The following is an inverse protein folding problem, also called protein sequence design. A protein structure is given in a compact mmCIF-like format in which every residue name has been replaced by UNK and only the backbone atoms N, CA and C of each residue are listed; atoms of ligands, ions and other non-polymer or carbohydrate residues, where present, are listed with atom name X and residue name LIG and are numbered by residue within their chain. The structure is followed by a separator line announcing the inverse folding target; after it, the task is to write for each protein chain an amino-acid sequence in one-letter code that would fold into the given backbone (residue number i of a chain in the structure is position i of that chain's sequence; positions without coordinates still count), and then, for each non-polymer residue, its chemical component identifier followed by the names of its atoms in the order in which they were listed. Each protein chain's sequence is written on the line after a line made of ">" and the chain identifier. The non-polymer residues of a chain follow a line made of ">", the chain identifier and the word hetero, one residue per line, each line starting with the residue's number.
data_IF_134537400366
#
_entry.id   IF_134537400366
#
_cell.length_a   1.000
_cell.length_b   1.000
_cell.length_c   1.000
_cell.angle_alpha   90.00
_cell.angle_beta   90.00
_cell.angle_gamma   90.00
#
_symmetry.space_group_name_H-M   'P 1'
#
loop_
_entity.id
_entity.type
_entity.pdbx_description
1 polymer ?
#
# COMPACT_ATOMS: atom_id res chain seq x y z
N UNK A 1 11.78 9.03 -9.62
CA UNK A 1 10.76 8.14 -10.10
C UNK A 1 11.78 6.70 -10.74
N UNK A 2 12.20 6.76 -11.65
CA UNK A 2 13.18 5.46 -12.10
C UNK A 2 13.57 4.32 -11.22
N UNK A 3 14.13 4.48 -9.90
CA UNK A 3 14.15 3.79 -8.86
C UNK A 3 13.18 2.58 -8.63
N UNK A 4 11.96 3.33 -8.16
CA UNK A 4 10.55 2.84 -7.99
C UNK A 4 9.68 2.08 -9.47
N UNK A 5 10.13 2.38 -10.51
CA UNK A 5 9.82 1.58 -11.96
C UNK A 5 10.30 0.28 -12.11
N UNK A 6 11.88 0.40 -11.53
CA UNK A 6 12.72 -0.76 -11.45
C UNK A 6 12.36 -1.79 -10.52
N UNK A 7 12.05 -1.12 -8.93
CA UNK A 7 11.10 -1.91 -8.10
C UNK A 7 10.13 -2.24 -8.50
N UNK A 8 9.29 -2.07 -9.20
CA UNK A 8 7.64 -2.58 -9.41
C UNK A 8 8.32 -3.61 -10.76
N UNK A 9 9.20 -3.19 -11.83
CA UNK A 9 9.82 -4.40 -12.33
C UNK A 9 10.10 -5.45 -11.73
N UNK A 10 11.27 -5.12 -10.68
CA UNK A 10 11.53 -6.50 -9.94
C UNK A 10 10.21 -7.17 -9.50
N UNK A 11 9.48 -6.48 -8.55
CA UNK A 11 8.50 -7.25 -7.92
C UNK A 11 7.35 -7.90 -8.94
N UNK A 12 7.02 -7.21 -10.35
CA UNK A 12 6.52 -7.99 -11.06
C UNK A 12 7.19 -9.43 -12.04
N UNK A 13 8.71 -9.46 -11.87
CA UNK A 13 8.95 -10.12 -12.42
C UNK A 13 9.08 -11.55 -11.30
N UNK A 14 9.46 -10.76 -10.20
CA UNK A 14 9.51 -12.36 -9.29
C UNK A 14 8.50 -12.87 -8.42
N UNK A 15 7.62 -12.03 -8.52
CA UNK A 15 5.47 -12.46 -7.73
C UNK A 15 4.16 -12.62 -8.78
N UNK A 16 5.20 -11.95 -10.33
CA UNK A 16 3.95 -12.06 -11.47
C UNK A 16 2.67 -11.26 -11.25
N UNK A 17 2.82 -10.16 -10.83
CA UNK A 17 1.71 -9.38 -10.32
C UNK A 17 1.16 -8.85 -11.17
N UNK A 18 1.44 -8.38 -12.22
CA UNK A 18 0.69 -7.70 -13.47
C UNK A 18 0.45 -8.63 -14.68
N UNK A 19 -0.68 -8.82 -14.84
CA UNK A 19 -0.40 -9.43 -16.08
C UNK A 19 -1.23 -8.72 -17.34
N UNK A 20 -1.12 -9.24 -18.56
CA UNK A 20 -1.86 -8.56 -19.74
C UNK A 20 -3.36 -8.44 -19.49
N UNK A 21 -3.55 -7.34 -20.28
CA UNK A 21 -5.41 -6.77 -19.89
C UNK A 21 -5.96 -7.01 -18.58
N UNK A 22 -5.14 -6.76 -17.35
CA UNK A 22 -5.60 -6.87 -16.08
C UNK A 22 -6.58 -5.41 -16.24
N UNK A 23 -6.82 -5.48 -15.19
CA UNK A 23 -7.77 -3.77 -14.41
C UNK A 23 -7.38 -3.53 -13.27
N UNK A 24 -6.90 -2.60 -12.47
CA UNK A 24 -5.84 -2.35 -11.58
C UNK A 24 -6.68 -1.66 -10.56
N UNK A 25 -7.75 -2.14 -9.89
CA UNK A 25 -7.83 -1.15 -8.61
C UNK A 25 -6.96 -0.17 -7.76
N UNK A 26 -6.48 0.76 -7.69
CA UNK A 26 -5.12 1.31 -7.20
C UNK A 26 -5.87 1.82 -5.92
N UNK A 27 -5.52 1.79 -4.63
CA UNK A 27 -6.14 1.97 -3.08
C UNK A 27 -5.48 3.70 -3.11
N UNK A 28 -5.89 4.37 -3.06
CA UNK A 28 -5.39 5.68 -2.65
C UNK A 28 -5.78 6.08 -1.38
N UNK A 29 -5.41 6.13 -0.32
CA UNK A 29 -5.22 6.59 0.88
C UNK A 29 -5.65 8.19 1.35
N UNK A 30 -4.63 8.60 0.34
CA UNK A 30 -4.02 10.66 0.58
C UNK A 30 -2.81 10.16 0.66
N UNK A 31 -2.35 9.72 1.72
CA UNK A 31 -0.71 9.37 2.17
C UNK A 31 -0.20 9.44 1.14
N UNK A 32 1.48 9.74 1.20
CA UNK A 32 2.64 9.81 0.48
C UNK A 32 2.98 8.28 -0.42
N UNK A 33 2.54 7.42 0.08
CA UNK A 33 3.12 5.90 -0.08
C UNK A 33 2.20 5.91 -1.21
N UNK A 34 0.40 6.29 -1.17
CA UNK A 34 -0.63 5.67 -2.67
C UNK A 34 -0.43 6.50 -3.19
N UNK A 35 -0.13 7.85 -3.27
CA UNK A 35 -0.24 8.84 -4.04
C UNK A 35 0.92 8.74 -5.33
N UNK A 36 1.95 8.39 -4.91
CA UNK A 36 3.08 7.53 -5.42
C UNK A 36 3.35 6.69 -6.42
N UNK A 37 2.56 5.60 -5.86
CA UNK A 37 2.04 4.54 -6.57
C UNK A 37 1.03 4.85 -7.57
N UNK A 38 0.12 5.29 -7.30
CA UNK A 38 -0.77 5.99 -8.68
C UNK A 38 0.31 6.53 -9.62
N UNK A 39 1.28 7.46 -9.40
CA UNK A 39 1.76 7.92 -10.46
C UNK A 39 2.77 6.98 -11.61
N UNK A 40 3.69 5.94 -9.83
CA UNK A 40 4.42 5.12 -10.84
C UNK A 40 3.81 4.10 -11.80
N UNK A 41 2.41 3.77 -11.03
CA UNK A 41 1.83 2.72 -11.98
C UNK A 41 1.45 3.52 -13.30
N UNK A 42 0.83 4.72 -13.26
CA UNK A 42 0.32 5.37 -14.58
C UNK A 42 1.57 5.52 -15.41
N UNK A 43 2.62 5.66 -15.01
CA UNK A 43 4.03 5.58 -16.23
C UNK A 43 4.64 4.53 -16.45
N UNK A 44 4.29 3.53 -15.92
CA UNK A 44 4.87 1.62 -16.02
C UNK A 44 3.34 1.19 -16.67
N UNK A 45 2.54 1.80 -16.93
CA UNK A 45 1.64 1.39 -17.84
C UNK A 45 1.76 1.94 -19.51
N UNK A 46 2.57 3.28 -19.51
CA UNK A 46 3.19 3.34 -20.63
C UNK A 46 3.81 2.82 -21.23
N UNK A 47 4.50 1.39 -20.74
CA UNK A 47 5.72 1.03 -21.36
C UNK A 47 4.79 -0.50 -22.29
N UNK A 48 5.29 -0.22 -23.28
CA UNK A 48 5.00 -1.12 -24.49
C UNK A 48 4.97 -2.33 -24.47
N UNK A 49 5.66 -3.37 -23.10
CA UNK A 49 5.62 -4.41 -22.93
C UNK A 49 4.52 -5.45 -22.07
N UNK A 50 3.69 -4.32 -21.76
CA UNK A 50 2.25 -4.91 -20.58
C UNK A 50 1.05 -3.84 -20.82
N UNK A 51 0.39 -4.17 -21.47
CA UNK A 51 -1.18 -3.59 -21.81
C UNK A 51 -1.69 -4.16 -20.51
N UNK A 52 -2.47 -3.06 -19.52
CA UNK A 52 -3.13 -3.10 -18.57
C UNK A 52 -3.63 -1.80 -18.41
N UNK A 53 -4.73 -1.47 -17.71
CA UNK A 53 -5.69 -0.55 -17.26
C UNK A 53 -5.90 -0.25 -15.65
N UNK A 54 -5.85 0.97 -15.41
CA UNK A 54 -6.06 0.90 -13.94
C UNK A 54 -7.08 1.89 -13.56
N UNK A 55 -7.81 2.06 -12.29
CA UNK A 55 -7.91 3.25 -11.69
C UNK A 55 -7.35 3.57 -10.00
N UNK A 56 -7.55 4.87 -10.24
CA UNK A 56 -7.51 5.13 -8.61
C UNK A 56 -8.47 5.50 -7.68
N UNK A 57 -8.65 4.82 -6.09
CA UNK A 57 -9.62 5.00 -5.75
C UNK A 57 -9.33 5.31 -4.75
N UNK A 58 -10.25 6.54 -3.79
CA UNK A 58 -10.05 7.40 -2.79
C UNK A 58 -11.16 6.85 -2.34
N UNK A 59 -11.09 5.77 -1.16
CA UNK A 59 -12.46 6.01 -0.33
C UNK A 59 -12.56 6.89 0.84
N UNK A 60 -13.39 7.71 0.30
CA UNK A 60 -14.00 8.47 1.75
C UNK A 60 -14.88 8.04 2.85
N UNK A 61 -14.21 7.95 3.90
CA UNK A 61 -14.57 7.10 4.98
C UNK A 61 -15.49 7.77 6.41
N UNK A 62 -16.02 9.17 5.73
CA UNK A 62 -16.31 10.04 6.54
C UNK A 62 -15.62 10.76 7.54
N UNK A 63 -14.33 10.24 7.77
CA UNK A 63 -13.27 11.15 8.79
C UNK A 63 -13.28 12.85 7.80
N UNK A 64 -13.06 13.60 9.58
CA UNK A 64 -13.20 14.86 8.79
C UNK A 64 -12.28 15.39 8.56
N UNK A 65 -12.02 17.03 7.73
CA UNK A 65 -10.94 17.40 7.90
C UNK A 65 -10.07 17.40 6.63
N UNK A 66 -10.35 16.22 5.72
CA UNK A 66 -9.57 15.35 4.33
C UNK A 66 -9.62 16.25 3.34
N UNK A 67 -9.63 17.52 2.99
CA UNK A 67 -8.80 17.70 1.91
C UNK A 67 -8.13 17.47 0.43
N UNK A 68 -8.97 15.99 -0.16
CA UNK A 68 -7.98 15.83 -1.72
C UNK A 68 -8.23 16.03 -2.92
N UNK A 69 -8.60 17.55 -2.70
CA UNK A 69 -8.45 18.01 -4.15
C UNK A 69 -7.11 18.54 -4.77
N UNK A 70 -5.98 18.71 -3.86
CA UNK A 70 -4.88 18.44 -4.39
C UNK A 70 -4.65 16.93 -5.01
N UNK A 71 -5.24 16.11 -4.98
CA UNK A 71 -4.82 14.63 -5.72
C UNK A 71 -5.88 14.41 -6.80
N UNK A 72 -6.74 14.97 -6.78
CA UNK A 72 -8.18 15.27 -7.46
C UNK A 72 -7.63 15.91 -8.82
N UNK A 73 -6.56 17.14 -8.47
CA UNK A 73 -6.48 17.99 -9.58
C UNK A 73 -4.99 17.38 -9.78
N UNK A 74 -3.98 16.58 -9.42
CA UNK A 74 -2.87 16.07 -10.11
C UNK A 74 -3.64 14.37 -10.62
N UNK A 75 -4.50 13.82 -10.43
CA UNK A 75 -4.39 12.75 -11.30
C UNK A 75 -5.79 13.73 -12.89
N UNK A 76 -6.25 15.05 -12.79
CA UNK A 76 -6.50 15.38 -13.99
C UNK A 76 -5.35 15.88 -14.80
N UNK A 77 -4.65 16.49 -14.17
CA UNK A 77 -3.27 17.07 -14.98
C UNK A 77 -2.58 15.70 -15.82
N UNK A 78 -2.54 14.87 -15.30
CA UNK A 78 -2.06 13.22 -15.83
C UNK A 78 -2.97 12.91 -16.68
N UNK A 79 -4.08 13.14 -16.63
CA UNK A 79 -5.15 12.27 -16.98
C UNK A 79 -5.28 11.03 -16.48
N UNK A 80 -5.15 10.67 -15.57
CA UNK A 80 -4.97 9.65 -14.45
C UNK A 80 -6.60 9.69 -14.09
N UNK A 81 -7.21 7.94 -14.33
CA UNK A 81 -7.99 7.52 -14.21
C UNK A 81 -8.80 7.83 -12.87
N UNK A 82 -9.70 8.11 -11.89
CA UNK A 82 -9.73 8.42 -10.53
C UNK A 82 -10.78 8.97 -10.39
N UNK A 83 -11.41 7.96 -8.82
CA UNK A 83 -12.50 8.10 -8.51
C UNK A 83 -12.16 8.02 -7.08
N UNK A 84 -13.34 9.02 -6.61
CA UNK A 84 -13.92 9.22 -4.84
C UNK A 84 -15.07 8.75 -4.52
N UNK A 85 -15.16 7.73 -3.61
CA UNK A 85 -16.49 6.84 -3.35
C UNK A 85 -16.85 7.15 -1.90
N UNK A 86 -17.90 7.36 -1.53
CA UNK A 86 -18.52 7.44 -0.09
C UNK A 86 -18.60 5.95 0.22
N UNK A 87 -17.92 5.94 1.44
CA UNK A 87 -18.06 4.89 2.13
C UNK A 87 -18.02 5.03 3.89
N UNK A 88 -19.14 4.57 4.28
CA UNK A 88 -19.81 4.56 5.54
C UNK A 88 -18.81 4.31 6.88
N UNK A 89 -17.75 3.70 6.95
CA UNK A 89 -16.76 2.74 7.70
C UNK A 89 -16.62 3.91 9.39
N UNK A 90 -16.74 5.13 8.98
CA UNK A 90 -16.51 6.18 10.35
C UNK A 90 -17.60 5.86 11.01
N UNK A 91 -18.76 5.88 10.50
CA UNK A 91 -20.09 5.62 11.03
C UNK A 91 -20.10 4.38 11.95
N UNK A 92 -19.71 3.12 11.53
CA UNK A 92 -19.72 1.79 11.95
C UNK A 92 -19.08 1.98 12.74
N UNK A 93 -17.74 2.42 12.48
CA UNK A 93 -16.62 2.56 13.71
C UNK A 93 -17.08 2.61 14.61
N UNK A 94 -18.33 4.19 14.96
CA UNK A 94 -18.61 5.30 16.01
C UNK A 94 -19.92 4.38 16.74
N UNK A 95 -19.90 3.35 16.30
CA UNK A 95 -20.99 2.09 17.31
C UNK A 95 -19.86 0.92 17.76
N UNK A 96 -18.84 0.63 17.38
CA UNK A 96 -17.72 -0.19 18.08
C UNK A 96 -16.77 0.19 18.59
N UNK A 97 -16.98 1.09 19.68
CA UNK A 97 -15.50 1.99 19.84
C UNK A 97 -14.88 0.98 21.44
N UNK A 98 -14.17 0.99 21.29
CA UNK A 98 -13.16 0.37 23.02
C UNK A 98 -13.57 1.05 23.88
N UNK A 99 -13.71 0.25 25.06
CA UNK A 99 -13.73 0.86 26.39
C UNK A 99 -12.90 2.24 26.44
N UNK A 100 -11.84 2.48 26.15
CA UNK A 100 -10.92 3.88 26.12
C UNK A 100 -11.42 5.31 25.44
N UNK A 101 -12.97 4.71 24.55
CA UNK A 101 -13.27 5.41 23.20
C UNK A 101 -12.18 5.31 22.04
N UNK A 102 -11.50 4.60 22.17
CA UNK A 102 -10.53 4.63 20.45
C UNK A 102 -11.14 3.93 19.20
N UNK A 103 -11.32 4.33 18.43
CA UNK A 103 -11.45 3.30 17.15
C UNK A 103 -10.51 1.99 17.25
N UNK A 104 -11.92 0.79 16.69
CA UNK A 104 -10.77 -0.57 16.53
C UNK A 104 -10.28 -0.48 14.93
N UNK A 105 -8.74 -0.08 15.17
CA UNK A 105 -8.40 -0.33 13.88
C UNK A 105 -8.16 -1.47 12.70
N UNK A 106 -8.39 -3.22 13.85
CA UNK A 106 -8.45 -4.20 13.45
C UNK A 106 -10.11 -4.35 12.66
N UNK A 107 -11.20 -3.62 12.71
CA UNK A 107 -12.21 -3.60 12.23
C UNK A 107 -12.55 -2.70 11.52
N UNK A 108 -11.65 -1.75 11.52
CA UNK A 108 -11.38 -0.81 10.24
C UNK A 108 -10.97 -1.35 8.95
N UNK A 109 -9.98 -1.88 9.50
CA UNK A 109 -8.64 -2.59 8.36
C UNK A 109 -9.61 -3.54 7.71
N UNK A 110 -11.05 -4.49 8.32
CA UNK A 110 -11.40 -5.56 7.84
C UNK A 110 -12.83 -4.69 6.95
N UNK A 111 -13.24 -3.33 7.28
CA UNK A 111 -14.37 -3.01 6.89
C UNK A 111 -13.86 -2.29 5.66
N UNK A 112 -12.45 -1.64 5.26
CA UNK A 112 -11.54 -0.96 4.47
C UNK A 112 -11.24 -2.11 3.24
N UNK A 113 -11.30 -3.59 3.52
CA UNK A 113 -10.43 -4.14 2.64
C UNK A 113 -11.99 -4.88 2.08
N UNK A 114 -13.01 -4.87 2.87
CA UNK A 114 -14.45 -5.27 1.97
C UNK A 114 -15.09 -4.47 1.10
N UNK A 115 -14.91 -3.04 1.67
CA UNK A 115 -15.08 -1.93 0.90
C UNK A 115 -14.56 -2.19 -0.57
N UNK A 116 -12.90 -2.01 -0.53
CA UNK A 116 -12.26 -1.87 -2.03
C UNK A 116 -12.45 -2.69 -2.83
N UNK A 117 -12.78 -4.73 -2.10
CA UNK A 117 -13.05 -5.15 -2.94
C UNK A 117 -14.39 -4.97 -3.62
N UNK A 118 -15.70 -4.77 -2.99
CA UNK A 118 -16.62 -4.64 -3.76
C UNK A 118 -16.46 -3.54 -4.65
N UNK A 119 -15.81 -2.15 -4.64
CA UNK A 119 -15.33 -1.36 -5.51
C UNK A 119 -15.04 -1.86 -6.58
N UNK A 120 -13.76 -2.83 -6.39
CA UNK A 120 -13.01 -3.81 -7.56
C UNK A 120 -13.99 -4.29 -8.32
N UNK A 121 -14.88 -5.23 -7.45
CA UNK A 121 -15.71 -5.80 -8.42
C UNK A 121 -16.78 -5.01 -9.10
N UNK A 122 -17.57 -3.94 -9.01
CA UNK A 122 -18.09 -2.90 -9.73
C UNK A 122 -17.20 -2.29 -10.98
N UNK A 123 -16.10 -2.20 -10.77
CA UNK A 123 -15.30 -1.53 -11.91
C UNK A 123 -14.59 -2.89 -12.55
N UNK A 124 -15.39 -3.82 -12.41
CA UNK A 124 -14.62 -5.29 -13.39
C UNK A 124 -12.78 -5.23 -13.23
N UNK A 125 -12.73 -5.06 -11.82
CA UNK A 125 -11.43 -5.19 -11.71
C UNK A 125 -11.01 -6.53 -11.39
N UNK A 126 -9.63 -7.07 -11.90
CA UNK A 126 -9.35 -8.43 -11.23
C UNK A 126 -8.15 -7.80 -10.16
N UNK A 127 -7.28 -6.97 -10.14
CA UNK A 127 -6.72 -6.77 -9.44
C UNK A 127 -6.76 -5.45 -7.99
N UNK A 128 -6.40 -5.47 -7.13
CA UNK A 128 -6.11 -4.41 -6.35
C UNK A 128 -4.85 -3.94 -5.73
N UNK A 129 -3.98 -2.90 -5.65
CA UNK A 129 -2.68 -2.62 -5.72
C UNK A 129 -2.88 -1.79 -4.05
N UNK A 130 -2.12 -2.55 -3.88
CA UNK A 130 -1.58 -1.44 -2.07
C UNK A 130 -0.43 -1.01 -2.19
N UNK A 131 0.41 0.18 -1.48
CA UNK A 131 1.41 0.52 -1.55
C UNK A 131 2.23 0.64 -0.82
N UNK A 132 1.78 -0.43 0.21
CA UNK A 132 2.85 -1.11 1.13
C UNK A 132 4.13 -1.33 0.68
N UNK A 133 5.62 -1.09 1.01
CA UNK A 133 6.70 -1.48 0.71
C UNK A 133 7.24 -1.73 1.41
N UNK A 134 8.83 -1.90 0.91
CA UNK A 134 9.66 -3.07 1.75
C UNK A 134 10.13 -3.03 3.11
N UNK A 135 9.97 -1.21 3.79
CA UNK A 135 10.31 -1.00 5.50
C UNK A 135 8.96 -1.32 5.46
N UNK A 136 8.01 -1.71 5.14
CA UNK A 136 6.34 -1.62 6.15
C UNK A 136 6.29 -3.44 6.19
N UNK A 137 7.02 -3.80 5.39
CA UNK A 137 7.40 -5.66 5.59
C UNK A 137 8.76 -5.73 6.40
N UNK A 138 9.27 -5.19 6.79
CA UNK A 138 10.38 -5.73 7.81
C UNK A 138 9.63 -5.35 9.24
N UNK A 139 8.98 -3.95 9.39
CA UNK A 139 8.24 -3.26 10.42
C UNK A 139 6.91 -4.43 10.83
N UNK A 140 6.33 -4.72 9.96
CA UNK A 140 5.57 -6.31 10.45
C UNK A 140 6.14 -7.37 10.99
N UNK A 141 6.96 -7.65 9.82
CA UNK A 141 7.92 -8.55 10.44
C UNK A 141 8.35 -8.83 11.89
N UNK A 142 8.53 -7.72 11.96
CA UNK A 142 9.60 -7.35 13.66
C UNK A 142 8.04 -7.27 14.58
N UNK A 143 6.68 -6.65 13.88
CA UNK A 143 5.61 -6.88 15.07
C UNK A 143 5.41 -7.56 15.50
N UNK A 144 5.28 -9.19 14.25
CA UNK A 144 4.77 -10.61 14.28
C UNK A 144 5.71 -11.11 15.28
N UNK A 145 6.76 -10.96 15.20
CA UNK A 145 7.72 -11.77 15.82
C UNK A 145 7.49 -11.31 17.33
N UNK A 146 7.82 -10.18 17.48
CA UNK A 146 7.85 -9.27 18.93
C UNK A 146 6.48 -9.53 19.28
N UNK A 147 5.61 -9.48 19.10
CA UNK A 147 4.29 -9.63 19.38
C UNK A 147 2.66 -10.59 19.36
N UNK A 148 3.62 -11.70 18.29
CA UNK A 148 2.28 -12.79 18.37
C UNK A 148 3.43 -14.10 18.21
N UNK A 149 4.93 -13.68 18.46
CA UNK A 149 5.57 -15.35 18.36
C UNK A 149 6.04 -15.93 16.81
N UNK A 150 5.20 -15.47 15.69
CA UNK A 150 5.39 -15.44 14.14
C UNK A 150 6.48 -14.71 13.71
N UNK A 151 6.93 -15.39 13.23
CA UNK A 151 8.46 -14.87 12.12
C UNK A 151 7.39 -14.27 10.39
N UNK A 152 6.83 -13.97 10.23
CA UNK A 152 6.46 -13.95 9.07
C UNK A 152 6.08 -12.38 9.07
N UNK A 153 5.69 -11.82 7.31
CA UNK A 153 4.83 -10.76 6.88
C UNK A 153 4.11 -10.88 5.95
N UNK A 154 3.45 -9.95 5.19
CA UNK A 154 2.71 -9.67 4.03
C UNK A 154 3.16 -10.24 3.34
N UNK A 155 2.40 -10.83 2.17
CA UNK A 155 3.09 -11.28 0.68
C UNK A 155 2.87 -10.40 -0.64
N UNK A 156 3.61 -10.10 -1.50
CA UNK A 156 4.07 -9.49 -2.35
C UNK A 156 2.74 -9.42 -3.56
N UNK A 157 1.84 -10.77 -3.43
CA UNK A 157 0.46 -11.44 -4.23
C UNK A 157 -0.41 -12.12 -3.07
N UNK A 158 -1.94 -11.69 -2.72
CA UNK A 158 -2.52 -12.71 -2.47
C UNK A 158 -3.56 -12.88 -3.00
N UNK A 159 -3.99 -14.16 -3.12
CA UNK A 159 -5.15 -14.43 -4.03
C UNK A 159 -6.22 -14.34 -2.45
N UNK A 160 -7.17 -13.84 -3.01
CA UNK A 160 -8.51 -13.57 -2.40
C UNK A 160 -9.72 -14.53 -2.39
N UNK A 161 -9.55 -15.96 -2.22
CA UNK A 161 -10.08 -17.16 -3.22
C UNK A 161 -11.42 -16.82 -2.94
N UNK A 162 -12.19 -16.31 -2.11
CA UNK A 162 -13.72 -15.97 -1.94
C UNK A 162 -13.91 -14.97 -2.89
N UNK A 163 -12.93 -14.35 -3.64
CA UNK A 163 -13.85 -12.75 -4.36
C UNK A 163 -13.07 -13.02 -5.54
N UNK A 164 -12.37 -13.30 -6.43
CA UNK A 164 -11.84 -13.49 -7.53
C UNK A 164 -11.35 -12.39 -7.82
N UNK A 165 -10.30 -11.47 -6.50
CA UNK A 165 -10.01 -10.55 -6.77
C UNK A 165 -8.07 -10.75 -6.25
N UNK A 166 -7.38 -10.11 -6.87
CA UNK A 166 -5.89 -10.49 -6.66
C UNK A 166 -5.11 -9.49 -5.72
N UNK A 167 -4.48 -9.36 -4.65
CA UNK A 167 -4.08 -8.23 -3.96
C UNK A 167 -2.67 -8.27 -4.64
N UNK A 168 -2.25 -7.24 -4.44
CA UNK A 168 -0.48 -6.93 -5.27
C UNK A 168 0.05 -5.88 -4.32
N UNK A 169 1.86 -5.96 -4.32
CA UNK A 169 2.46 -4.95 -3.84
C UNK A 169 3.33 -4.37 -4.68
N UNK A 170 3.06 -4.15 -5.32
CA UNK A 170 4.32 -3.20 -6.67
C UNK A 170 5.36 -2.58 -5.87
N UNK A 171 5.74 -1.84 -4.83
CA UNK A 171 6.35 -1.21 -4.11
C UNK A 171 7.25 -1.92 -2.67
N UNK A 172 6.88 -3.50 -2.99
CA UNK A 172 7.25 -4.57 -2.38
C UNK A 172 8.56 -4.64 -2.13
N UNK A 173 9.31 -4.01 -2.84
CA UNK A 173 10.97 -4.00 -2.61
C UNK A 173 11.51 -2.16 -2.98
N UNK A 174 10.44 -1.77 -3.04
CA UNK A 174 10.50 0.43 -2.79
C UNK A 174 11.13 0.19 -1.06
N UNK A 175 11.88 1.42 -1.16
CA UNK A 175 12.37 2.04 0.20
C UNK A 175 11.28 3.11 0.33
N UNK A 176 10.88 3.18 1.45
CA UNK A 176 10.35 4.56 2.30
C UNK A 176 10.94 5.86 2.07
N UNK A 177 12.57 5.68 1.53
CA UNK A 177 13.14 6.98 1.18
C UNK A 177 13.04 7.81 -0.38
N UNK A 178 12.87 6.02 -1.11
CA UNK A 178 13.29 6.59 -2.69
C UNK A 178 11.80 6.33 -2.95
N UNK A 179 10.38 6.64 -2.56
CA UNK A 179 8.62 6.88 -2.44
C UNK A 179 9.55 8.49 -2.18
N UNK A 180 9.74 8.68 -1.05
CA UNK A 180 10.06 10.50 -0.28
C UNK A 180 10.67 11.32 -1.54
N UNK A 181 11.83 10.84 -1.98
CA UNK A 181 12.45 11.67 -2.89
C UNK A 181 11.68 11.74 -3.99
N UNK A 182 10.70 10.74 -4.77
CA UNK A 182 9.90 10.85 -5.82
C UNK A 182 8.67 11.74 -5.51
N UNK A 183 8.10 11.79 -4.01
CA UNK A 183 7.31 12.33 -3.61
C UNK A 183 7.48 14.41 -4.19
N UNK A 184 8.31 14.25 -3.49
CA UNK A 184 8.88 16.37 -3.66
C UNK A 184 9.55 16.34 -4.94
N UNK A 185 10.68 15.50 -5.47
CA UNK A 185 11.12 15.16 -7.09
C UNK A 185 10.20 16.13 -8.05
N UNK A 186 8.99 15.17 -8.08
CA UNK A 186 8.00 15.49 -8.61
C UNK A 186 6.23 16.10 -8.44
N UNK A 187 6.56 16.89 -7.38
CA UNK A 187 5.67 17.94 -6.90
C UNK A 187 4.68 16.47 -6.87
N UNK A 188 4.23 15.82 -6.04
CA UNK A 188 3.04 14.76 -5.73
C UNK A 188 2.33 15.67 -4.65
N UNK A 189 1.66 15.41 -4.54
CA UNK A 189 0.54 15.74 -3.43
C UNK A 189 0.25 14.45 -2.63
N UNK A 190 0.15 15.06 -1.13
CA UNK A 190 -0.25 13.65 -0.41
C UNK A 190 -0.94 15.06 0.72
N UNK A 191 -1.89 13.87 1.22
CA UNK A 191 -2.41 14.41 2.27
C UNK A 191 -2.78 13.44 3.71
N UNK A 192 -3.25 14.06 4.87
CA UNK A 192 -3.48 13.76 5.88
C UNK A 192 -4.60 12.69 6.07
N UNK A 193 -4.55 11.39 6.70
CA UNK A 193 -5.74 10.56 6.96
C UNK A 193 -7.26 11.16 7.41
N UNK A 194 -6.80 12.29 8.27
CA UNK A 194 -7.87 12.56 9.03
C UNK A 194 -8.22 10.87 10.43
N UNK A 195 -7.35 10.09 10.37
CA UNK A 195 -8.20 9.41 11.30
C UNK A 195 -7.65 9.79 13.05
N UNK A 196 -8.42 9.59 13.59
CA UNK A 196 -8.13 9.70 14.85
C UNK A 196 -7.11 8.96 15.67
N UNK A 197 -6.62 7.89 15.34
CA UNK A 197 -5.59 7.06 16.09
C UNK A 197 -4.14 7.65 14.84
N UNK A 198 -3.84 8.33 14.33
CA UNK A 198 -2.77 8.37 13.56
C UNK A 198 -1.80 8.79 14.63
N UNK A 199 -0.46 8.19 14.12
CA UNK A 199 0.98 8.47 15.44
C UNK A 199 0.77 7.65 16.23
N UNK A 200 0.13 7.13 16.86
CA UNK A 200 0.62 6.45 18.10
C UNK A 200 0.07 4.88 18.17
N UNK A 201 0.91 3.91 17.68
CA UNK A 201 0.59 2.52 17.20
C UNK A 201 1.99 2.03 17.65
N UNK A 202 1.85 0.43 18.45
CA UNK A 202 3.27 -0.36 18.06
C UNK A 202 3.69 0.02 17.09
N UNK A 203 3.47 0.00 16.07
CA UNK A 203 4.49 0.40 14.77
C UNK A 203 5.22 1.62 14.93
N UNK A 204 5.21 2.59 15.68
CA UNK A 204 6.11 3.62 15.66
C UNK A 204 6.67 3.34 16.56
N UNK A 205 6.79 2.63 17.55
CA UNK A 205 7.75 1.85 17.94
C UNK A 205 8.76 1.27 17.47
N UNK A 206 8.40 -0.15 16.75
CA UNK A 206 9.33 -0.74 15.84
C UNK A 206 9.99 0.32 14.33
N UNK A 207 9.34 0.86 14.60
CA UNK A 207 10.32 1.74 13.30
C UNK A 207 11.00 2.71 13.95
N UNK A 208 11.20 3.58 15.43
CA UNK A 208 12.25 4.26 15.79
C UNK A 208 13.40 2.90 16.61
N UNK A 209 12.82 1.83 16.75
CA UNK A 209 13.86 0.52 17.44
C UNK A 209 14.64 0.46 15.78
N UNK A 210 14.00 -0.07 15.02
CA UNK A 210 14.63 0.02 13.48
C UNK A 210 15.77 0.83 13.00
N UNK A 211 14.89 2.18 13.18
CA UNK A 211 15.87 3.10 12.94
C UNK A 211 17.42 3.75 13.24
N UNK A 212 17.54 2.84 15.03
CA UNK A 212 18.55 2.84 16.07
C UNK A 212 19.31 1.34 15.52
N UNK A 213 18.79 0.83 14.79
CA UNK A 213 19.31 -0.08 14.63
C UNK A 213 20.15 -0.04 13.33
N UNK A 214 19.62 0.36 12.43
CA UNK A 214 19.91 0.66 10.32
C UNK A 214 21.31 1.75 11.44
N UNK A 215 21.52 2.63 12.18
CA UNK A 215 22.73 3.37 12.53
C UNK A 215 23.66 2.58 12.77
N UNK A 216 23.44 1.90 13.66
CA UNK A 216 24.70 0.39 13.94
C UNK A 216 24.89 -0.31 13.11
N UNK A 217 24.47 -0.81 12.25
CA UNK A 217 24.20 -1.43 11.03
C UNK A 217 23.77 -1.16 9.84
N UNK A 218 24.35 -0.34 9.29
CA UNK A 218 23.74 0.30 7.68
C UNK A 218 23.57 -0.69 6.79
N UNK A 219 23.70 -1.86 6.79
CA UNK A 219 23.50 -3.17 5.96
C UNK A 219 22.38 -3.87 6.11
N UNK A 220 21.44 -3.48 7.40
CA UNK A 220 20.46 -4.09 8.13
C UNK A 220 18.84 -4.43 7.27
N UNK A 221 18.71 -3.25 6.74
CA UNK A 221 17.43 -3.47 6.11
C UNK A 221 17.80 -3.86 4.71
N UNK A 222 18.97 -3.88 3.84
CA UNK A 222 19.01 -4.36 2.18
C UNK A 222 18.89 -6.05 3.03
N UNK A 223 20.15 -6.76 4.05
CA UNK A 223 19.66 -8.12 4.30
C UNK A 223 18.47 -8.48 4.77
N UNK A 224 17.70 -7.73 5.02
CA UNK A 224 16.33 -8.14 6.02
C UNK A 224 15.73 -8.65 4.75
N UNK A 225 15.51 -7.67 4.03
CA UNK A 225 14.82 -7.59 2.57
C UNK A 225 15.01 -9.02 1.72
N UNK A 226 16.54 -9.08 1.37
CA UNK A 226 17.16 -10.10 0.78
C UNK A 226 17.27 -11.49 1.31
N UNK A 227 16.80 -11.25 2.74
CA UNK A 227 16.72 -12.78 3.62
C UNK A 227 14.92 -13.11 3.24
N UNK A 228 13.88 -11.95 3.49
CA UNK A 228 12.85 -12.35 2.99
C UNK A 228 12.05 -12.45 1.78
N UNK A 229 12.90 -12.26 0.48
CA UNK A 229 12.94 -12.78 -1.01
C UNK A 229 13.61 -13.28 -1.30
N UNK A 230 14.75 -14.48 -0.33
CA UNK A 230 15.35 -15.44 -0.33
C UNK A 230 14.49 -16.94 -0.90
N UNK A 231 14.89 -18.04 -1.75
CA UNK A 231 14.68 -18.95 -1.81
C UNK A 231 13.89 -19.65 -0.51
N UNK A 232 14.43 -19.58 0.23
CA UNK A 232 13.61 -20.27 1.71
C UNK A 232 13.62 -19.24 2.69
N UNK A 233 13.15 -18.06 2.28
CA UNK A 233 12.38 -16.65 2.50
C UNK A 233 10.82 -16.40 2.81
N UNK A 234 10.50 -15.65 3.39
CA UNK A 234 8.98 -15.68 3.76
C UNK A 234 7.91 -15.35 2.47
N UNK A 235 8.75 -14.26 1.33
CA UNK A 235 7.61 -14.10 0.52
C UNK A 235 8.09 -15.51 -0.88
N UNK A 236 7.01 -16.35 -1.47
CA UNK A 236 7.02 -16.77 -2.28
C UNK A 236 6.91 -16.55 -3.42
N UNK A 237 8.29 -16.72 -4.46
CA UNK A 237 8.39 -16.63 -5.61
C UNK A 237 7.49 -17.12 -6.51
N UNK A 238 6.40 -17.00 -7.92
CA UNK A 238 6.36 -17.35 -8.40
C UNK A 238 7.37 -17.79 -9.77
N UNK A 239 7.35 -19.06 -9.82
CA UNK A 239 8.03 -19.87 -10.70
C UNK A 239 7.29 -20.44 -11.73
#
# INVERSE_FOLDING_TARGET
>A
MQELLKCIRKADDDFNLIHENDHIVIGVSGGKDSVVLLYALYLYSKFKEKHFTFTGVYMNMGFKDTDISPIVDFAKKFNIPFKCIDVPIYEILTHYKKENGALDCSRCSNLKRGAIVNIAKELNANKIAFAHHGDDAIETLFMNAIYSGKFDTFQPKINYIDNDVIFIRPFIYAKESSIIHALHKYAIPSVNSGCPNDGNTSRSVIKETLKSLYKVTPNAKNNILKALSSENGVWKKDH
#
